data_IF_380722988108
#
_entry.id   IF_380722988108
#
_cell.length_a   1.000
_cell.length_b   1.000
_cell.length_c   1.000
_cell.angle_alpha   90.00
_cell.angle_beta   90.00
_cell.angle_gamma   90.00
#
_symmetry.space_group_name_H-M   'P 1'
#
loop_
_entity.id
_entity.type
_entity.pdbx_description
1 polymer ?
#
# COMPACT_ATOMS: atom_id res chain seq x y z
N UNK A 1 -19.20 56.38 -78.34
CA UNK A 1 -20.02 56.11 -76.98
C UNK A 1 -19.79 54.51 -76.29
N UNK A 2 -19.16 54.40 -75.94
CA UNK A 2 -18.66 52.79 -75.01
C UNK A 2 -18.56 52.69 -73.67
N UNK A 3 -19.28 52.41 -72.70
CA UNK A 3 -18.94 52.51 -71.55
C UNK A 3 -18.13 50.85 -70.80
N UNK A 4 -16.91 51.44 -70.62
CA UNK A 4 -16.22 50.41 -69.79
C UNK A 4 -16.39 50.02 -68.35
N UNK A 5 -16.80 49.06 -67.96
CA UNK A 5 -17.15 48.21 -67.01
C UNK A 5 -15.91 48.33 -66.14
N UNK A 6 -15.57 48.81 -65.00
CA UNK A 6 -14.31 48.59 -63.95
C UNK A 6 -14.69 47.17 -62.96
N UNK A 7 -13.78 46.16 -63.03
CA UNK A 7 -14.51 45.35 -62.38
C UNK A 7 -13.06 45.61 -60.90
N UNK A 8 -13.57 45.77 -60.12
CA UNK A 8 -12.98 45.76 -58.90
C UNK A 8 -13.19 44.60 -58.25
N UNK A 9 -11.74 44.09 -58.19
CA UNK A 9 -11.10 43.09 -57.63
C UNK A 9 -10.91 43.16 -56.08
N UNK A 10 -11.45 42.33 -54.97
CA UNK A 10 -11.46 42.40 -54.03
C UNK A 10 -10.63 40.87 -53.56
N UNK A 11 -8.96 41.28 -53.17
CA UNK A 11 -8.63 40.57 -52.71
C UNK A 11 -8.80 39.92 -51.28
N UNK A 12 -9.46 38.97 -50.86
CA UNK A 12 -9.78 38.31 -49.28
C UNK A 12 -8.43 37.96 -49.17
N UNK A 13 -7.61 38.20 -48.37
CA UNK A 13 -6.90 38.31 -46.91
C UNK A 13 -7.11 37.44 -46.48
N UNK A 14 -7.38 35.98 -46.47
CA UNK A 14 -7.13 34.96 -45.60
C UNK A 14 -6.33 34.80 -44.28
N UNK A 15 -6.49 35.54 -43.22
CA UNK A 15 -5.62 35.57 -42.16
C UNK A 15 -5.92 34.28 -41.55
N UNK A 16 -4.93 33.01 -41.90
CA UNK A 16 -5.27 31.85 -40.79
C UNK A 16 -3.99 32.36 -39.32
N UNK A 17 -5.38 32.05 -38.60
CA UNK A 17 -4.50 31.92 -37.29
C UNK A 17 -4.04 30.21 -37.02
N UNK A 18 -2.99 30.01 -37.27
CA UNK A 18 -2.38 29.13 -36.76
C UNK A 18 -2.52 28.70 -35.35
N UNK A 19 -3.05 28.34 -34.68
CA UNK A 19 -3.23 27.94 -32.91
C UNK A 19 -2.67 27.08 -33.01
N UNK A 20 -1.13 27.81 -32.33
CA UNK A 20 -0.08 27.24 -31.67
C UNK A 20 -0.71 26.47 -30.48
N UNK A 21 -1.21 24.90 -30.47
CA UNK A 21 -0.91 24.39 -29.32
C UNK A 21 0.23 24.32 -28.74
N UNK A 22 0.73 25.05 -27.74
CA UNK A 22 1.87 24.74 -27.31
C UNK A 22 1.83 23.28 -26.42
N UNK A 23 2.34 22.04 -27.04
CA UNK A 23 2.55 21.26 -26.18
C UNK A 23 3.45 21.38 -24.97
N UNK A 24 2.53 21.38 -24.02
CA UNK A 24 2.79 21.95 -22.67
C UNK A 24 4.21 20.25 -22.54
N UNK A 25 6.32 20.63 -22.53
CA UNK A 25 6.50 19.56 -22.63
C UNK A 25 6.41 18.42 -21.11
N UNK A 26 5.70 17.25 -21.49
CA UNK A 26 5.12 16.49 -20.66
C UNK A 26 6.65 16.17 -19.57
N UNK A 27 6.45 16.11 -18.16
CA UNK A 27 7.69 15.93 -17.31
C UNK A 27 8.17 14.85 -17.76
N UNK A 28 9.73 14.95 -17.49
CA UNK A 28 11.06 13.97 -17.57
C UNK A 28 11.79 14.14 -16.61
N UNK A 29 11.88 12.64 -15.79
CA UNK A 29 12.85 12.54 -15.15
C UNK A 29 14.41 13.31 -15.15
N UNK A 30 15.06 14.43 -14.68
CA UNK A 30 16.53 15.01 -15.17
C UNK A 30 17.32 13.91 -14.70
N UNK A 31 16.99 12.64 -13.99
CA UNK A 31 18.24 11.34 -13.94
C UNK A 31 17.46 10.21 -13.30
N UNK A 32 18.56 9.28 -12.61
CA UNK A 32 17.49 8.25 -12.07
C UNK A 32 16.55 8.48 -10.90
N UNK A 33 15.22 7.90 -11.14
CA UNK A 33 14.30 8.24 -9.60
C UNK A 33 14.97 7.12 -8.82
N UNK A 34 14.92 7.50 -7.59
CA UNK A 34 15.32 6.63 -6.27
C UNK A 34 14.00 6.26 -6.10
N UNK A 35 13.72 4.97 -5.51
CA UNK A 35 12.33 4.58 -5.11
C UNK A 35 12.81 3.75 -4.29
N UNK A 36 12.59 3.79 -2.87
CA UNK A 36 12.51 3.89 -1.73
C UNK A 36 11.73 2.56 -1.02
N UNK A 37 11.65 1.57 -0.79
CA UNK A 37 10.99 0.56 -0.32
C UNK A 37 11.38 0.55 1.44
N UNK A 38 10.08 0.81 2.00
CA UNK A 38 9.70 0.89 3.40
C UNK A 38 10.16 -0.43 4.12
N UNK A 39 10.53 -2.03 3.55
CA UNK A 39 10.58 -3.09 4.12
C UNK A 39 11.52 -3.85 3.71
N UNK A 40 12.03 -5.02 4.12
CA UNK A 40 12.72 -5.89 3.93
C UNK A 40 12.62 -6.62 2.38
N UNK A 41 13.73 -6.58 1.57
CA UNK A 41 13.71 -7.77 0.15
C UNK A 41 12.96 -9.09 0.40
N UNK A 42 12.21 -9.57 -0.85
CA UNK A 42 11.40 -10.35 -0.87
C UNK A 42 9.97 -10.27 -0.33
N UNK A 43 9.44 -9.16 0.67
CA UNK A 43 8.17 -9.10 0.94
C UNK A 43 7.45 -8.59 -0.49
N UNK A 44 5.92 -7.95 0.12
CA UNK A 44 4.99 -7.75 -0.58
C UNK A 44 5.59 -6.29 -1.42
N UNK A 45 6.04 -5.83 -0.48
CA UNK A 45 6.08 -4.57 -0.73
C UNK A 45 7.33 -4.16 -1.67
N UNK A 46 8.41 -5.04 -1.92
CA UNK A 46 9.27 -4.97 -2.10
C UNK A 46 9.71 -5.25 -3.66
N UNK A 47 8.85 -6.55 -3.87
CA UNK A 47 8.47 -6.98 -5.00
C UNK A 47 7.61 -6.13 -5.61
N UNK A 48 6.33 -5.52 -5.27
CA UNK A 48 5.72 -4.65 -5.80
C UNK A 48 6.76 -3.61 -6.45
N UNK A 49 7.02 -2.89 -5.65
CA UNK A 49 8.03 -1.62 -5.92
C UNK A 49 9.34 -2.17 -7.21
N UNK A 50 10.10 -3.58 -6.98
CA UNK A 50 10.72 -3.91 -8.17
C UNK A 50 10.35 -4.29 -9.52
N UNK A 51 9.07 -4.68 -8.99
CA UNK A 51 7.83 -4.58 -10.64
C UNK A 51 7.60 -3.25 -10.81
N UNK A 52 7.14 -2.17 -10.43
CA UNK A 52 6.81 -1.15 -10.60
C UNK A 52 7.99 -0.32 -11.54
N UNK A 53 9.03 -0.64 -10.67
CA UNK A 53 10.59 -0.22 -10.99
C UNK A 53 10.84 -0.34 -12.67
N UNK A 54 10.60 -1.74 -12.87
CA UNK A 54 10.79 -2.50 -14.06
C UNK A 54 9.92 -1.95 -15.20
N UNK A 55 8.08 -1.65 -15.06
CA UNK A 55 7.50 -1.39 -16.23
C UNK A 55 7.52 -0.27 -16.40
N UNK A 56 8.29 0.72 -14.89
CA UNK A 56 8.15 2.31 -15.25
C UNK A 56 9.67 2.79 -16.40
N UNK A 57 10.59 1.86 -16.43
CA UNK A 57 11.43 1.94 -16.81
C UNK A 57 11.15 1.05 -18.35
N UNK A 58 10.28 -0.03 -18.61
CA UNK A 58 10.45 -0.98 -19.80
C UNK A 58 9.15 0.59 -20.66
N UNK A 59 8.37 1.01 -19.92
CA UNK A 59 6.94 2.11 -20.47
C UNK A 59 7.42 3.51 -20.94
N UNK A 60 7.98 3.83 -20.00
CA UNK A 60 8.45 5.10 -20.25
C UNK A 60 9.91 5.53 -19.92
N UNK A 61 11.18 4.89 -19.92
CA UNK A 61 12.22 4.58 -20.16
C UNK A 61 12.97 5.53 -18.86
N UNK A 62 12.28 5.60 -18.21
CA UNK A 62 12.78 6.24 -16.62
C UNK A 62 13.69 5.33 -16.31
N UNK A 63 15.15 5.44 -15.40
CA UNK A 63 15.73 4.78 -15.44
C UNK A 63 15.02 4.85 -13.10
N UNK A 64 14.83 3.81 -13.39
CA UNK A 64 14.38 3.54 -11.68
C UNK A 64 14.73 2.58 -10.89
N UNK A 65 15.80 3.34 -10.00
CA UNK A 65 16.64 2.15 -8.91
C UNK A 65 16.05 2.24 -7.26
N UNK A 66 15.25 0.85 -7.27
CA UNK A 66 14.83 0.11 -6.29
C UNK A 66 15.84 -0.10 -4.70
N UNK A 67 15.57 0.97 -3.75
CA UNK A 67 16.28 0.62 -2.78
C UNK A 67 15.92 0.09 -1.11
N UNK A 68 16.21 -0.57 -0.10
CA UNK A 68 15.36 -0.79 0.79
C UNK A 68 15.75 0.33 1.92
N UNK A 69 15.14 0.37 2.30
CA UNK A 69 15.47 1.63 3.28
C UNK A 69 14.16 1.28 4.77
N UNK A 70 14.31 -0.02 5.19
CA UNK A 70 13.80 -1.03 5.77
C UNK A 70 13.72 -0.30 7.25
N UNK A 71 12.66 -0.32 8.12
CA UNK A 71 12.81 -0.10 9.71
C UNK A 71 11.48 0.50 10.30
N UNK A 72 11.39 0.11 11.75
CA UNK A 72 10.23 0.77 12.45
C UNK A 72 8.64 0.81 11.64
N UNK A 73 8.01 -0.32 11.00
CA UNK A 73 7.22 -0.81 10.35
C UNK A 73 7.21 0.33 9.19
N UNK A 74 8.29 0.96 8.62
CA UNK A 74 7.83 2.36 7.38
C UNK A 74 8.72 3.49 7.74
N UNK A 75 8.62 3.77 8.95
CA UNK A 75 9.23 4.97 9.27
C UNK A 75 10.28 5.15 8.99
N UNK A 76 11.54 4.99 9.25
CA UNK A 76 12.71 4.80 8.44
C UNK A 76 12.63 5.29 7.31
N UNK A 77 11.89 4.62 6.27
CA UNK A 77 11.90 5.41 4.80
C UNK A 77 11.02 6.67 4.94
N UNK A 78 10.15 6.72 5.43
CA UNK A 78 9.53 7.96 5.48
C UNK A 78 10.53 9.05 6.37
N UNK A 79 11.16 9.07 7.00
CA UNK A 79 12.19 10.12 7.50
C UNK A 79 13.04 10.43 6.72
N UNK A 80 13.67 9.31 5.77
CA UNK A 80 14.28 9.80 5.10
C UNK A 80 14.10 10.59 3.54
N UNK A 81 12.88 9.97 3.19
CA UNK A 81 12.11 10.57 2.42
C UNK A 81 11.52 12.11 2.23
N UNK A 82 11.29 12.48 3.18
CA UNK A 82 10.83 13.79 3.60
C UNK A 82 11.93 14.79 3.29
N UNK A 83 13.02 14.44 3.65
CA UNK A 83 14.22 15.58 3.31
C UNK A 83 15.00 15.10 1.92
N UNK A 84 14.00 14.59 1.09
CA UNK A 84 14.63 14.41 -0.07
C UNK A 84 14.27 15.62 -1.04
N UNK A 85 14.73 16.15 -2.25
CA UNK A 85 13.89 17.09 -3.05
C UNK A 85 12.64 16.90 -3.61
N UNK A 86 11.88 17.90 -3.48
CA UNK A 86 10.44 17.79 -4.39
C UNK A 86 9.93 17.89 -5.86
N UNK A 87 11.88 17.15 -6.49
CA UNK A 87 12.03 17.45 -7.92
C UNK A 87 10.92 16.15 -9.13
N UNK A 88 10.65 15.19 -7.92
CA UNK A 88 10.01 13.98 -8.80
C UNK A 88 11.63 12.78 -8.87
N UNK A 89 12.50 12.98 -8.64
CA UNK A 89 13.68 11.88 -8.30
C UNK A 89 13.48 10.95 -7.28
N UNK A 90 12.78 11.62 -6.32
CA UNK A 90 13.01 10.49 -5.12
C UNK A 90 11.29 10.45 -4.69
N UNK A 91 11.03 8.72 -4.50
CA UNK A 91 10.26 8.64 -4.25
C UNK A 91 9.62 7.55 -3.02
N UNK A 92 8.91 6.97 -2.50
CA UNK A 92 8.99 5.87 -1.80
C UNK A 92 7.85 5.16 -1.87
N UNK A 93 7.58 3.60 -1.81
CA UNK A 93 6.80 2.85 -1.13
C UNK A 93 6.73 2.50 -0.42
N UNK A 94 5.36 2.34 0.16
CA UNK A 94 5.30 1.47 1.50
C UNK A 94 3.78 1.27 2.16
N UNK A 95 3.58 0.71 2.96
CA UNK A 95 2.31 0.10 3.70
C UNK A 95 1.52 1.54 4.49
N UNK A 96 0.50 2.08 3.82
CA UNK A 96 -0.13 3.79 4.03
C UNK A 96 -0.65 3.67 5.98
N UNK A 97 -0.54 2.75 6.46
CA UNK A 97 -0.91 2.90 8.20
C UNK A 97 0.41 3.08 8.18
N UNK A 98 1.76 3.29 7.92
CA UNK A 98 2.96 3.37 8.54
C UNK A 98 2.89 5.19 8.47
N UNK A 99 2.17 5.69 7.93
CA UNK A 99 1.90 7.28 7.35
C UNK A 99 0.71 7.84 8.65
N UNK A 100 -0.24 6.65 8.60
CA UNK A 100 -1.23 6.49 9.59
C UNK A 100 -1.10 6.44 11.18
N UNK A 101 -1.64 5.36 11.23
CA UNK A 101 -1.33 4.91 12.90
C UNK A 101 0.28 4.61 12.48
N UNK A 102 1.18 4.36 12.34
CA UNK A 102 2.58 4.17 12.67
C UNK A 102 2.96 5.70 13.34
N UNK A 103 2.34 6.81 12.77
CA UNK A 103 2.76 8.27 13.07
C UNK A 103 2.01 8.64 14.59
N UNK A 104 1.06 8.10 14.87
CA UNK A 104 0.23 8.57 16.46
C UNK A 104 0.67 7.34 16.87
N UNK A 105 1.15 6.35 16.83
CA UNK A 105 2.07 5.15 17.84
C UNK A 105 3.07 5.64 18.00
N UNK A 106 4.03 6.30 17.39
CA UNK A 106 5.34 6.73 17.63
C UNK A 106 5.60 7.54 18.69
N UNK A 107 6.27 7.53 19.53
CA UNK A 107 6.58 9.03 20.06
C UNK A 107 7.50 9.38 19.09
N UNK A 108 7.55 10.72 18.53
CA UNK A 108 8.30 11.87 18.01
C UNK A 108 9.12 10.64 17.23
N UNK A 109 8.06 10.49 15.89
CA UNK A 109 8.25 9.72 14.79
C UNK A 109 9.18 10.39 13.54
N UNK A 110 9.62 12.34 13.61
CA UNK A 110 10.53 12.61 13.17
C UNK A 110 9.63 12.85 12.00
N UNK A 111 8.33 12.75 11.26
CA UNK A 111 7.42 13.23 10.41
C UNK A 111 6.10 12.93 10.98
N UNK A 112 5.13 13.68 9.76
CA UNK A 112 3.31 13.77 10.36
C UNK A 112 3.07 13.20 8.54
N UNK A 113 1.89 13.31 8.24
CA UNK A 113 1.41 12.87 7.18
C UNK A 113 1.15 13.99 6.29
N UNK A 114 1.80 15.24 6.97
CA UNK A 114 1.61 16.36 5.64
C UNK A 114 2.89 16.67 5.12
N UNK A 115 4.08 15.93 6.05
CA UNK A 115 5.15 15.93 5.15
C UNK A 115 5.25 14.88 3.39
N UNK A 116 4.19 14.40 2.83
CA UNK A 116 4.72 13.88 1.84
C UNK A 116 3.35 14.13 1.07
N UNK A 117 3.60 14.35 -0.57
CA UNK A 117 2.80 14.22 -1.57
C UNK A 117 2.03 12.66 -2.24
N UNK A 118 0.87 12.22 -1.61
CA UNK A 118 0.38 10.95 -2.45
C UNK A 118 0.31 11.13 -3.85
N UNK A 119 1.05 9.73 -4.17
CA UNK A 119 1.09 9.59 -5.90
C UNK A 119 0.00 8.80 -6.04
N UNK A 120 0.05 7.54 -5.75
CA UNK A 120 -1.15 6.69 -6.37
C UNK A 120 -0.82 5.16 -5.58
N UNK A 121 -1.79 4.73 -4.64
CA UNK A 121 -2.12 3.40 -4.25
C UNK A 121 -1.88 2.85 -5.26
N UNK A 122 -1.73 1.18 -4.84
CA UNK A 122 -1.11 0.24 -5.81
C UNK A 122 -2.20 -1.07 -5.71
N UNK A 123 -2.72 -1.29 -4.55
CA UNK A 123 -3.32 -2.20 -3.89
C UNK A 123 -4.02 -2.25 -2.84
N UNK A 124 -5.02 -2.87 -1.99
CA UNK A 124 -5.02 -2.95 -0.68
C UNK A 124 -4.64 -4.72 -0.39
N UNK A 125 -4.12 -4.98 0.95
CA UNK A 125 -3.92 -5.70 1.47
C UNK A 125 -4.76 -7.13 1.78
N UNK A 126 -4.61 -8.86 1.44
CA UNK A 126 -5.54 -9.71 2.29
C UNK A 126 -4.78 -10.23 3.60
N UNK A 127 -4.96 -9.16 4.74
CA UNK A 127 -4.78 -8.90 5.88
C UNK A 127 -5.59 -10.12 6.72
N UNK A 128 -4.83 -11.21 7.57
CA UNK A 128 -5.57 -12.31 8.43
C UNK A 128 -4.28 -12.97 8.93
N UNK A 129 -5.18 -12.94 10.22
CA UNK A 129 -4.20 -13.93 10.91
C UNK A 129 -4.10 -15.24 10.59
N UNK A 130 -2.65 -16.22 10.53
CA UNK A 130 -2.81 -17.35 9.95
C UNK A 130 -2.38 -18.19 11.17
N UNK A 131 -2.18 -19.61 10.83
CA UNK A 131 -1.98 -20.64 11.76
C UNK A 131 -1.65 -21.67 10.11
N UNK A 132 -0.49 -22.35 11.16
CA UNK A 132 0.00 -24.10 10.10
C UNK A 132 -1.54 -25.17 10.29
N UNK A 133 -1.70 -25.50 9.07
CA UNK A 133 -3.17 -26.40 8.76
C UNK A 133 -2.90 -27.68 10.14
N UNK A 134 -1.70 -28.11 10.64
CA UNK A 134 -1.85 -29.34 10.93
C UNK A 134 -1.89 -29.09 12.82
N UNK A 135 -1.86 -27.47 12.77
CA UNK A 135 -2.14 -27.19 14.24
C UNK A 135 -3.94 -27.86 14.80
N UNK A 136 -4.37 -27.87 13.46
CA UNK A 136 -6.34 -27.97 14.05
C UNK A 136 -6.89 -26.97 13.93
N UNK A 137 -6.43 -25.40 13.93
CA UNK A 137 -7.10 -24.53 14.27
C UNK A 137 -8.09 -24.42 12.62
N UNK A 138 -9.36 -23.76 12.52
CA UNK A 138 -9.82 -24.07 11.53
C UNK A 138 -10.29 -22.46 11.50
N UNK A 139 -10.71 -21.74 12.61
CA UNK A 139 -11.04 -20.10 12.70
C UNK A 139 -10.10 -19.84 14.32
N UNK A 140 -10.57 -18.56 13.95
CA UNK A 140 -9.86 -17.74 15.56
C UNK A 140 -10.64 -17.68 16.70
N UNK A 141 -12.05 -18.72 16.67
CA UNK A 141 -12.42 -19.16 17.70
C UNK A 141 -11.97 -20.26 18.38
N UNK A 142 -11.07 -21.49 17.57
CA UNK A 142 -10.87 -23.07 17.49
C UNK A 142 -8.60 -21.34 18.85
N UNK A 143 -8.61 -21.13 17.90
CA UNK A 143 -7.25 -20.40 18.74
C UNK A 143 -7.72 -19.59 20.15
N UNK A 144 -8.56 -18.86 19.90
CA UNK A 144 -9.92 -18.34 21.12
C UNK A 144 -9.84 -19.71 22.52
N UNK A 145 -10.61 -20.47 22.43
CA UNK A 145 -10.69 -21.55 23.10
C UNK A 145 -9.09 -22.02 23.78
N UNK A 146 -8.33 -22.71 22.79
CA UNK A 146 -7.53 -23.04 23.28
C UNK A 146 -6.45 -22.28 24.49
N UNK A 147 -6.29 -20.85 24.10
CA UNK A 147 -6.15 -19.69 25.37
C UNK A 147 -6.94 -20.00 26.51
N UNK A 148 -8.27 -20.11 26.38
CA UNK A 148 -9.22 -19.86 27.43
C UNK A 148 -8.54 -21.78 28.31
N UNK A 149 -8.27 -22.14 27.60
CA UNK A 149 -8.32 -23.67 28.37
C UNK A 149 -6.81 -23.83 28.97
N UNK A 150 -6.13 -22.39 28.64
CA UNK A 150 -4.77 -22.36 29.10
C UNK A 150 -3.53 -22.33 28.91
N UNK A 151 -3.59 -22.88 27.31
CA UNK A 151 -2.34 -22.86 26.41
C UNK A 151 -1.67 -21.76 26.02
N UNK A 152 -0.25 -21.31 26.28
CA UNK A 152 0.35 -20.23 25.56
C UNK A 152 0.13 -19.68 24.56
N UNK A 153 -0.09 -18.64 23.70
CA UNK A 153 -0.64 -18.54 22.70
C UNK A 153 0.86 -17.27 21.94
N UNK A 154 1.87 -17.77 21.10
CA UNK A 154 2.52 -16.73 20.54
C UNK A 154 2.03 -16.33 19.39
N UNK A 155 1.79 -14.52 19.31
CA UNK A 155 1.10 -14.46 18.17
C UNK A 155 2.27 -13.39 17.12
N UNK A 156 2.56 -13.61 16.13
CA UNK A 156 3.25 -12.43 15.58
C UNK A 156 2.70 -10.98 15.16
N UNK A 157 3.09 -10.18 15.13
CA UNK A 157 3.08 -8.82 14.55
C UNK A 157 4.05 -8.07 13.99
N UNK A 158 3.66 -7.41 12.73
CA UNK A 158 5.11 -6.57 12.07
C UNK A 158 4.45 -4.91 11.93
N UNK A 159 3.47 -4.46 12.58
CA UNK A 159 3.59 -3.32 12.90
C UNK A 159 2.66 -2.97 13.93
N UNK A 160 2.83 -1.51 15.45
CA UNK A 160 1.89 -1.52 16.28
C UNK A 160 0.63 -1.35 16.23
N UNK A 161 -0.29 -1.27 14.89
CA UNK A 161 -1.37 -1.38 14.56
C UNK A 161 -1.55 -2.89 14.39
N UNK A 162 -1.29 -3.50 14.22
CA UNK A 162 -1.16 -5.17 14.24
C UNK A 162 -0.79 -5.69 15.86
N UNK A 163 -0.07 -4.89 16.29
CA UNK A 163 0.25 -5.56 17.86
C UNK A 163 -1.16 -5.19 18.45
N UNK A 164 -1.46 -3.86 18.29
CA UNK A 164 -2.84 -3.48 19.04
C UNK A 164 -4.05 -4.36 18.43
N UNK A 165 -4.16 -4.81 17.75
CA UNK A 165 -4.93 -5.84 17.17
C UNK A 165 -4.96 -6.45 17.76
N UNK A 166 -4.07 -7.23 18.38
CA UNK A 166 -3.91 -8.37 18.88
C UNK A 166 -3.89 -8.10 20.00
N UNK A 167 -3.73 -7.06 20.89
CA UNK A 167 -4.11 -6.92 22.23
C UNK A 167 -5.90 -6.71 21.98
N UNK A 168 -6.64 -6.36 21.35
CA UNK A 168 -7.97 -5.92 20.95
C UNK A 168 -9.09 -7.70 21.06
N UNK A 169 -8.18 -8.26 20.35
CA UNK A 169 -8.87 -9.79 20.44
C UNK A 169 -8.50 -10.55 21.57
N UNK A 170 -7.43 -9.64 22.73
CA UNK A 170 -7.53 -10.75 23.32
C UNK A 170 -8.31 -9.74 24.57
N UNK A 171 -9.07 -8.50 25.07
CA UNK A 171 -9.46 -7.67 25.62
C UNK A 171 -11.16 -7.94 25.70
N UNK A 172 -11.74 -8.22 24.50
CA UNK A 172 -12.82 -8.92 23.48
C UNK A 172 -13.53 -10.37 23.73
N UNK A 173 -12.22 -10.98 24.27
CA UNK A 173 -12.49 -12.46 24.17
C UNK A 173 -11.67 -13.24 25.13
N UNK A 174 -11.67 -12.15 26.64
CA UNK A 174 -10.84 -12.52 27.71
C UNK A 174 -9.79 -13.27 27.80
N UNK A 175 -8.67 -13.25 26.78
CA UNK A 175 -7.49 -14.22 26.41
C UNK A 175 -6.29 -12.91 26.64
N UNK A 176 -5.53 -13.69 26.65
CA UNK A 176 -3.92 -12.88 26.45
C UNK A 176 -3.12 -13.95 25.68
N UNK A 177 -2.37 -12.73 24.83
CA UNK A 177 -2.08 -13.58 23.30
C UNK A 177 -0.23 -12.87 23.81
N UNK A 178 0.72 -13.98 23.32
CA UNK A 178 2.00 -13.26 23.68
C UNK A 178 2.71 -12.84 22.20
N UNK A 179 2.33 -11.10 22.07
CA UNK A 179 2.37 -10.48 21.16
C UNK A 179 4.35 -10.70 20.82
N UNK A 180 4.69 -11.00 19.91
CA UNK A 180 6.26 -11.14 19.03
C UNK A 180 6.49 -9.90 17.80
N UNK A 181 7.05 -9.39 17.95
CA UNK A 181 7.61 -8.19 16.87
C UNK A 181 8.30 -9.22 15.88
N UNK A 182 7.58 -8.94 14.39
CA UNK A 182 8.02 -9.70 13.32
C UNK A 182 8.68 -8.75 12.27
N UNK A 183 9.75 -9.09 11.33
CA UNK A 183 9.71 -7.93 10.56
C UNK A 183 8.98 -8.37 9.11
N UNK A 184 8.45 -7.47 9.00
CA UNK A 184 7.46 -7.63 7.84
C UNK A 184 6.47 -8.83 7.95
N UNK A 185 5.29 -9.10 6.82
CA UNK A 185 4.20 -9.94 6.69
C UNK A 185 5.48 -11.46 5.74
N UNK A 186 6.44 -11.59 5.94
CA UNK A 186 7.17 -12.60 5.43
C UNK A 186 8.13 -12.76 6.67
N UNK A 187 8.08 -12.23 7.59
CA UNK A 187 8.72 -12.75 8.97
C UNK A 187 7.61 -13.49 9.78
N UNK A 188 6.72 -12.68 9.64
CA UNK A 188 5.23 -13.58 10.21
C UNK A 188 5.18 -14.80 10.15
N UNK A 189 5.05 -15.10 8.49
CA UNK A 189 4.43 -16.37 7.83
C UNK A 189 5.77 -16.96 8.05
N UNK A 190 6.67 -16.92 8.05
CA UNK A 190 8.67 -17.67 8.03
C UNK A 190 8.50 -17.93 9.69
N UNK A 191 8.12 -17.64 10.57
CA UNK A 191 7.86 -17.73 12.25
C UNK A 191 6.74 -18.50 12.20
N UNK A 192 5.67 -18.51 11.50
CA UNK A 192 4.48 -20.01 11.73
C UNK A 192 4.67 -20.82 11.38
N UNK A 193 5.32 -20.99 9.75
CA UNK A 193 6.18 -22.35 8.92
C UNK A 193 6.93 -22.70 9.61
N UNK A 194 8.17 -22.73 10.51
CA UNK A 194 8.98 -22.68 11.33
C UNK A 194 8.32 -23.17 12.68
N UNK A 195 7.35 -23.05 13.15
CA UNK A 195 7.39 -23.39 14.61
C UNK A 195 7.51 -22.32 15.61
N UNK A 196 8.55 -21.32 15.09
CA UNK A 196 8.82 -20.69 15.88
C UNK A 196 7.10 -19.56 16.70
N UNK A 197 6.47 -18.96 16.05
CA UNK A 197 5.19 -18.52 16.09
C UNK A 197 4.16 -19.68 16.12
N UNK A 198 3.26 -19.60 16.89
CA UNK A 198 1.22 -20.50 16.96
C UNK A 198 0.72 -19.62 15.82
N UNK A 199 0.42 -18.21 15.92
CA UNK A 199 -0.06 -17.48 14.91
C UNK A 199 0.76 -16.21 14.42
N UNK A 200 0.16 -15.71 13.28
CA UNK A 200 0.59 -14.15 12.93
C UNK A 200 -0.13 -13.82 11.68
N UNK A 201 0.07 -12.79 11.47
CA UNK A 201 -0.43 -11.44 11.04
C UNK A 201 0.41 -11.61 9.64
N UNK A 202 -0.62 -11.94 8.24
CA UNK A 202 0.02 -11.92 7.24
C UNK A 202 -0.68 -11.33 6.22
N UNK A 203 -0.22 -10.35 5.26
CA UNK A 203 -1.02 -9.46 4.82
C UNK A 203 -1.14 -9.95 2.90
N UNK A 204 -0.78 -11.35 2.23
CA UNK A 204 -0.81 -11.08 1.06
C UNK A 204 0.11 -12.50 0.62
N UNK A 205 1.49 -12.62 1.60
CA UNK A 205 1.82 -13.92 1.03
C UNK A 205 1.79 -14.84 1.54
N UNK A 206 0.57 -15.34 2.06
CA UNK A 206 0.33 -16.70 3.21
C UNK A 206 -0.66 -17.21 1.62
N UNK A 207 -1.34 -16.68 1.18
CA UNK A 207 -1.90 -17.18 -0.07
C UNK A 207 -1.74 -18.01 -0.95
N UNK A 208 -0.27 -18.58 -1.36
CA UNK A 208 -0.01 -19.97 -2.03
C UNK A 208 -0.17 -21.38 -0.38
N UNK A 209 0.28 -20.85 0.83
CA UNK A 209 0.48 -21.80 1.25
C UNK A 209 -0.90 -21.94 2.07
N UNK A 210 -2.21 -20.92 1.99
CA UNK A 210 -3.29 -21.27 2.17
C UNK A 210 -4.10 -22.18 0.93
N UNK A 211 -4.02 -21.81 -0.17
CA UNK A 211 -4.57 -22.64 -1.12
C UNK A 211 -3.45 -24.45 -1.46
N UNK A 212 -2.85 -24.16 -1.10
CA UNK A 212 -1.91 -25.28 -0.84
C UNK A 212 -2.31 -26.25 0.46
N UNK A 213 -3.02 -25.79 1.36
CA UNK A 213 -3.42 -26.16 2.43
C UNK A 213 -2.79 -26.78 3.28
N UNK A 214 -1.28 -26.04 3.54
CA UNK A 214 -0.39 -25.94 4.54
C UNK A 214 -0.42 -25.02 5.65
N UNK A 215 -1.51 -23.93 5.21
CA UNK A 215 -1.76 -22.88 5.94
C UNK A 215 -3.42 -22.69 6.13
N UNK A 216 -3.96 -21.85 7.27
CA UNK A 216 -5.06 -21.61 7.14
C UNK A 216 -5.41 -20.27 7.82
N UNK A 217 -5.94 -19.70 7.05
CA UNK A 217 -6.90 -18.35 7.15
C UNK A 217 -7.48 -18.15 8.60
N UNK A 218 -7.26 -17.85 9.98
CA UNK A 218 -8.09 -17.64 10.76
C UNK A 218 -9.14 -17.05 10.53
N UNK A 219 -9.01 -15.99 10.32
CA UNK A 219 -9.86 -14.67 10.53
C UNK A 219 -9.17 -13.77 9.58
N UNK A 220 -10.68 -13.09 8.73
CA UNK A 220 -10.48 -11.76 8.10
C UNK A 220 -10.15 -10.90 8.61
N UNK A 221 -9.30 -9.72 8.47
CA UNK A 221 -8.80 -8.48 8.97
C UNK A 221 -9.35 -7.14 8.23
N UNK A 222 -9.67 -7.54 7.12
CA UNK A 222 -9.44 -6.47 6.28
C UNK A 222 -11.43 -6.05 6.30
N UNK A 223 -12.67 -6.65 6.87
CA UNK A 223 -13.96 -6.35 7.50
C UNK A 223 -14.62 -6.74 6.07
N UNK A 224 -13.92 -7.61 5.15
CA UNK A 224 -14.83 -8.11 3.92
C UNK A 224 -14.34 -10.09 4.19
N UNK A 225 -14.81 -10.75 3.19
CA UNK A 225 -14.17 -11.92 2.71
C UNK A 225 -13.03 -11.90 2.02
N UNK A 226 -11.61 -12.51 2.34
CA UNK A 226 -10.44 -12.63 1.78
C UNK A 226 -11.00 -13.35 0.16
N UNK A 227 -9.58 -13.24 -0.31
CA UNK A 227 -9.78 -13.87 -1.82
C UNK A 227 -9.79 -15.44 -1.99
N UNK A 228 -9.17 -15.79 -0.84
CA UNK A 228 -8.42 -17.27 -0.48
C UNK A 228 -9.09 -18.16 0.35
N UNK A 229 -9.30 -17.16 1.08
CA UNK A 229 -10.61 -18.07 2.09
C UNK A 229 -11.52 -17.26 2.41
N UNK A 230 -12.93 -17.44 1.38
CA UNK A 230 -13.99 -16.49 1.13
C UNK A 230 -14.94 -16.82 2.90
N UNK A 231 -14.53 -17.72 3.52
CA UNK A 231 -15.89 -18.43 4.26
C UNK A 231 -14.98 -18.23 5.69
N UNK A 232 -13.58 -17.83 5.87
CA UNK A 232 -12.75 -17.13 7.28
C UNK A 232 -13.56 -16.00 7.55
N UNK A 233 -13.93 -16.28 9.19
CA UNK A 233 -15.24 -15.15 9.91
C UNK A 233 -14.28 -14.17 9.88
N UNK A 234 -14.70 -12.76 9.75
CA UNK A 234 -14.45 -11.82 10.16
C UNK A 234 -14.21 -11.12 11.67
N UNK A 235 -13.65 -10.60 11.78
CA UNK A 235 -13.02 -9.85 13.08
C UNK A 235 -13.98 -9.34 14.14
N UNK A 236 -14.95 -8.82 13.57
CA UNK A 236 -15.96 -8.34 14.06
C UNK A 236 -17.00 -9.52 14.56
N UNK A 237 -16.89 -10.94 13.97
CA UNK A 237 -17.68 -11.88 14.68
C UNK A 237 -16.87 -12.30 16.12
N UNK A 238 -15.61 -11.77 16.54
CA UNK A 238 -15.34 -11.77 17.60
C UNK A 238 -14.94 -10.60 18.68
N UNK A 239 -15.86 -9.95 18.26
CA UNK A 239 -15.78 -8.45 18.73
C UNK A 239 -14.97 -6.98 18.67
N UNK A 240 -14.14 -7.12 17.30
CA UNK A 240 -13.39 -6.25 17.32
C UNK A 240 -13.64 -6.07 16.27
N UNK A 241 -14.43 -4.66 16.00
CA UNK A 241 -15.00 -3.75 15.31
C UNK A 241 -13.97 -3.26 13.83
N UNK A 242 -12.69 -2.77 13.93
CA UNK A 242 -11.80 -1.98 13.50
C UNK A 242 -11.57 -2.82 12.43
N UNK A 243 -10.83 -2.38 11.25
CA UNK A 243 -10.46 -3.14 9.98
C UNK A 243 -8.53 -2.73 10.02
N UNK A 244 -7.92 -3.84 10.02
CA UNK A 244 -6.77 -3.72 9.99
C UNK A 244 -5.93 -3.86 8.34
N UNK A 245 -6.90 -4.32 7.60
CA UNK A 245 -5.95 -4.52 6.18
C UNK A 245 -5.28 -2.58 5.92
N UNK A 246 -4.43 -2.37 5.08
CA UNK A 246 -3.62 -1.04 4.56
C UNK A 246 -3.75 -1.15 2.91
N UNK A 247 -3.43 -0.48 2.67
CA UNK A 247 -3.05 0.25 0.96
C UNK A 247 -1.55 -0.09 1.10
N UNK A 248 -1.08 -0.41 0.05
CA UNK A 248 0.55 -0.45 -0.50
C UNK A 248 0.26 1.22 -1.25
N UNK A 249 0.93 2.12 -1.31
CA UNK A 249 1.11 3.65 -2.24
C UNK A 249 2.20 4.15 -2.04
N UNK A 250 2.46 4.67 -3.32
CA UNK A 250 3.57 5.47 -3.74
C UNK A 250 3.71 7.07 -3.09
N UNK A 251 4.46 7.86 -2.48
CA UNK A 251 4.96 9.00 -2.22
C UNK A 251 5.65 9.31 -2.27
N UNK A 252 6.16 11.08 -2.78
CA UNK A 252 7.06 11.55 -2.67
C UNK A 252 7.64 12.71 -1.14
N UNK A 253 7.88 13.14 -1.32
CA UNK A 253 8.60 14.46 -0.58
C UNK A 253 7.12 15.12 -0.53
N UNK A 254 6.99 16.06 0.47
CA UNK A 254 5.71 17.47 0.35
C UNK A 254 6.22 18.45 -0.88
N UNK A 255 5.34 18.97 -1.16
CA UNK A 255 5.07 20.21 -1.96
C UNK A 255 6.22 19.85 -3.48
N UNK A 256 5.82 18.50 -3.65
CA UNK A 256 6.48 18.63 -5.20
C UNK A 256 5.89 18.96 -6.16
N UNK A 257 7.08 19.40 -7.42
CA UNK A 257 6.37 19.60 -8.45
C UNK A 257 5.38 19.40 -9.18
N UNK A 258 4.19 20.13 -9.54
CA UNK A 258 2.93 19.42 -9.69
C UNK A 258 2.84 18.79 -11.07
N UNK A 259 3.88 19.08 -11.94
CA UNK A 259 4.33 18.36 -12.98
C UNK A 259 4.60 17.08 -13.28
N UNK A 260 5.79 16.80 -12.24
CA UNK A 260 6.20 15.52 -11.76
C UNK A 260 5.32 14.74 -11.03
N UNK A 261 4.65 15.41 -9.92
CA UNK A 261 3.66 14.87 -9.30
C UNK A 261 2.47 14.22 -10.37
N UNK A 262 1.73 14.80 -10.96
CA UNK A 262 1.27 14.65 -12.02
C UNK A 262 1.23 13.61 -13.36
N UNK A 263 2.73 13.41 -13.85
CA UNK A 263 3.77 12.73 -14.69
C UNK A 263 3.31 11.04 -14.36
N UNK A 264 4.30 11.13 -12.22
CA UNK A 264 4.49 10.11 -11.82
C UNK A 264 3.03 9.48 -11.55
N UNK A 265 2.19 9.48 -11.11
CA UNK A 265 1.12 9.49 -10.24
C UNK A 265 0.28 8.60 -11.94
N UNK A 266 0.35 9.51 -12.75
CA UNK A 266 -0.31 9.06 -13.78
C UNK A 266 0.11 7.72 -15.00
N UNK A 267 1.04 7.65 -14.65
CA UNK A 267 1.95 6.75 -14.88
C UNK A 267 2.35 4.97 -13.88
N UNK A 268 2.31 5.30 -12.93
CA UNK A 268 2.11 4.24 -12.10
C UNK A 268 0.50 3.38 -12.36
N UNK A 269 -0.57 4.73 -12.35
CA UNK A 269 -2.00 4.58 -12.24
C UNK A 269 -1.69 3.36 -13.87
N UNK A 270 -1.46 4.18 -14.99
CA UNK A 270 -1.45 2.77 -16.14
C UNK A 270 -1.07 1.88 -15.87
N UNK A 271 0.06 1.64 -14.89
CA UNK A 271 1.16 0.39 -14.74
C UNK A 271 0.07 -0.65 -13.84
N UNK A 272 -0.43 0.63 -12.72
CA UNK A 272 -1.82 -0.85 -11.62
C UNK A 272 -2.68 -1.12 -12.68
N UNK A 273 -3.42 -0.47 -13.19
CA UNK A 273 -4.56 -1.08 -14.04
C UNK A 273 -4.83 -1.59 -15.40
N UNK A 274 -3.53 -1.99 -16.04
CA UNK A 274 -3.17 -2.95 -16.95
C UNK A 274 -3.02 -3.93 -16.66
N UNK A 275 -3.71 -5.00 -17.16
CA UNK A 275 -3.85 -6.12 -16.60
C UNK A 275 -3.09 -7.31 -17.34
N UNK A 276 -1.95 -6.57 -18.71
CA UNK A 276 -1.40 -7.04 -18.77
C UNK A 276 0.03 -7.06 -18.34
N UNK A 277 0.48 -5.65 -17.33
CA UNK A 277 1.36 -5.28 -16.23
C UNK A 277 1.79 -6.73 -15.69
N UNK A 278 3.35 -6.93 -15.06
CA UNK A 278 3.73 -8.16 -14.19
C UNK A 278 2.91 -7.58 -12.89
N UNK A 279 3.42 -6.07 -12.82
CA UNK A 279 2.95 -5.62 -11.40
C UNK A 279 1.25 -5.73 -11.06
N UNK A 280 -0.05 -5.44 -12.21
CA UNK A 280 -0.85 -5.85 -11.63
C UNK A 280 -1.10 -7.60 -11.90
N UNK A 281 -0.57 -8.24 -12.23
CA UNK A 281 -1.05 -9.71 -13.05
C UNK A 281 -0.42 -10.23 -11.02
N UNK A 282 1.19 -9.84 -10.42
CA UNK A 282 1.20 -10.42 -9.10
C UNK A 282 0.84 -9.81 -7.90
N UNK A 283 0.00 -8.42 -7.74
CA UNK A 283 -1.04 -7.65 -6.62
C UNK A 283 -2.32 -8.49 -7.30
N UNK A 284 -2.56 -9.11 -8.17
CA UNK A 284 -4.12 -9.58 -8.31
C UNK A 284 -3.72 -11.01 -8.15
N UNK A 285 -2.61 -12.13 -8.22
CA UNK A 285 -2.58 -13.44 -6.80
C UNK A 285 -2.27 -13.62 -5.65
N UNK A 286 -1.49 -12.19 -5.08
CA UNK A 286 -0.82 -11.67 -3.85
C UNK A 286 -2.21 -11.34 -2.71
N UNK A 287 -2.85 -10.80 -3.54
CA UNK A 287 -3.58 -9.36 -2.78
C UNK A 287 -4.91 -9.06 -2.74
N UNK A 288 -5.90 -7.90 -2.75
CA UNK A 288 -6.95 -7.88 -3.72
C UNK A 288 -7.03 -7.46 -5.06
N UNK A 289 -6.04 -7.37 -5.59
CA UNK A 289 -5.90 -7.08 -6.71
C UNK A 289 -5.80 -5.34 -7.46
N UNK A 290 -5.61 -5.16 -8.77
CA UNK A 290 -5.33 -3.67 -8.73
C UNK A 290 -6.13 -2.10 -8.13
N UNK A 291 -5.46 -1.40 -7.33
CA UNK A 291 -6.49 -0.59 -6.60
C UNK A 291 -6.04 1.14 -6.67
N UNK A 292 -5.58 1.61 -8.05
CA UNK A 292 -4.97 3.05 -7.83
C UNK A 292 -6.05 4.17 -7.66
N UNK A 293 -5.76 4.66 -6.43
CA UNK A 293 -6.37 6.06 -5.82
C UNK A 293 -5.19 6.60 -6.16
N UNK A 294 -5.43 7.92 -6.43
CA UNK A 294 -4.81 9.32 -7.26
C UNK A 294 -5.10 10.63 -7.26
N UNK A 295 -4.74 11.05 -7.10
CA UNK A 295 -4.73 12.88 -6.69
C UNK A 295 -5.50 12.96 -5.54
N UNK A 296 -6.85 13.97 -5.69
CA UNK A 296 -7.34 14.24 -4.25
C UNK A 296 -8.68 12.93 -3.34
N UNK A 297 -8.78 12.13 -4.12
CA UNK A 297 -9.33 10.64 -3.83
C UNK A 297 -8.15 9.88 -3.12
N UNK A 298 -7.44 9.67 -3.25
CA UNK A 298 -5.59 9.48 -2.51
C UNK A 298 -6.09 10.55 -0.95
N UNK A 299 -5.80 11.93 -1.35
CA UNK A 299 -5.46 12.78 -0.32
C UNK A 299 -6.61 12.82 0.80
N UNK A 300 -8.23 12.42 0.59
CA UNK A 300 -8.96 11.88 1.16
C UNK A 300 -9.36 10.54 1.57
N UNK A 301 -8.39 9.60 0.81
CA UNK A 301 -8.37 8.33 1.65
C UNK A 301 -7.05 8.42 2.84
N UNK A 302 -6.27 9.14 3.04
CA UNK A 302 -5.36 9.24 3.91
C UNK A 302 -5.63 10.23 5.04
N UNK A 303 -6.86 11.36 4.80
CA UNK A 303 -7.07 12.02 5.48
C UNK A 303 -8.16 10.73 6.79
N UNK A 304 -8.83 10.15 6.17
CA UNK A 304 -9.90 9.51 6.87
C UNK A 304 -9.23 7.75 7.23
N UNK A 305 -8.02 7.75 6.59
CA UNK A 305 -7.19 6.57 6.99
C UNK A 305 -6.94 7.14 9.14
N UNK A 306 -6.14 8.18 8.77
CA UNK A 306 -5.87 9.08 10.34
C UNK A 306 -6.32 9.36 11.39
N UNK A 307 -8.09 9.70 10.87
CA UNK A 307 -8.98 9.73 11.64
C UNK A 307 -9.42 8.43 11.92
N UNK A 308 -9.42 7.09 11.25
CA UNK A 308 -9.92 6.07 11.55
C UNK A 308 -8.42 5.26 12.54
N UNK A 309 -7.48 5.57 12.36
CA UNK A 309 -6.22 5.80 13.62
C UNK A 309 -5.84 6.19 14.53
N UNK A 310 -6.54 7.20 14.84
CA UNK A 310 -6.70 7.79 16.28
C UNK A 310 -7.79 6.95 17.13
N UNK A 311 -9.36 6.67 16.45
CA UNK A 311 -9.91 5.69 17.34
C UNK A 311 -9.25 4.30 17.20
N UNK A 312 -8.98 4.17 16.79
CA UNK A 312 -8.45 2.67 16.97
C UNK A 312 -7.47 2.92 18.10
N UNK A 313 -6.12 4.03 18.23
CA UNK A 313 -5.36 4.03 19.33
C UNK A 313 -5.71 4.16 20.58
N UNK A 314 -7.12 5.32 20.66
CA UNK A 314 -7.57 5.46 21.78
C UNK A 314 -8.24 4.15 22.27
N UNK A 315 -8.59 3.25 21.49
CA UNK A 315 -9.44 2.07 22.29
C UNK A 315 -8.55 0.88 22.43
N UNK A 316 -7.20 1.46 21.86
CA UNK A 316 -6.11 0.19 22.35
C UNK A 316 -5.17 0.61 24.01
N UNK A 317 -5.54 1.52 24.30
CA UNK A 317 -5.41 2.24 25.43
C UNK A 317 -5.99 1.77 26.91
#
# INVERSE_FOLDING_TARGET
>A
MKFGTLKTMVMAAGIAAASATTAMAEWEPNGPIKLMIAFDAGGGVDTSARLLAEELTARHGWEVIPENVAGRGGATMAAALKDEPADGQSIGLTAMDSLAYGVLATQNPGFGADDFTYLSTITGTQAALIAKSDRGWNNLGDVIAAAQAGETITAGAMSAKLADALYLIGEANGIELTTVMVQGGKGGLNGVVADDLDIAWAAGPQTNGVLAGDLVNLVSAIGRPLNASPDAPLLSDYGVEFVFGTMFGVIGPADMDPEAREAIQNAIAEIVNDPESQLSNYITKAFGGPEAITGADFDAFMQAANNEAALLLEAAQ
#
